data_IF_024137980905
#
_entry.id   IF_024137980905
#
_cell.length_a   1.000
_cell.length_b   1.000
_cell.length_c   1.000
_cell.angle_alpha   90.00
_cell.angle_beta   90.00
_cell.angle_gamma   90.00
#
_symmetry.space_group_name_H-M   'P 1'
#
loop_
_entity.id
_entity.type
_entity.pdbx_description
1 polymer ?
#
# COMPACT_ATOMS: atom_id res chain seq x y z
N UNK A 1 4.74 4.91 -8.91
CA UNK A 1 2.98 4.24 -9.25
C UNK A 1 3.43 3.11 -10.54
N UNK A 2 5.08 3.09 -11.02
CA UNK A 2 5.23 1.98 -11.94
C UNK A 2 5.16 0.64 -11.58
N UNK A 3 5.60 0.28 -10.60
CA UNK A 3 5.02 -1.23 -10.07
C UNK A 3 3.94 -1.55 -9.91
N UNK A 4 2.72 -0.94 -9.19
CA UNK A 4 1.42 -1.33 -9.10
C UNK A 4 0.95 -1.50 -10.18
N UNK A 5 1.62 -0.74 -11.64
CA UNK A 5 0.57 -0.81 -12.87
C UNK A 5 1.25 -1.77 -13.64
N UNK A 6 2.84 -2.23 -13.44
CA UNK A 6 2.95 -3.58 -14.00
C UNK A 6 2.61 -4.92 -13.49
N UNK A 7 1.95 -4.83 -11.99
CA UNK A 7 1.52 -5.65 -11.18
C UNK A 7 0.00 -5.73 -11.60
N UNK A 8 -0.77 -5.13 -12.15
CA UNK A 8 -1.95 -4.67 -13.11
C UNK A 8 -2.61 -4.21 -11.62
N UNK A 9 -2.62 -4.07 -10.01
CA UNK A 9 -3.48 -3.40 -9.10
C UNK A 9 -3.57 -1.83 -9.46
N UNK A 10 -3.25 -1.39 -10.18
CA UNK A 10 -3.60 -0.24 -10.75
C UNK A 10 -4.32 0.20 -12.08
N UNK A 11 -5.11 1.01 -12.95
CA UNK A 11 -5.46 0.08 -14.28
C UNK A 11 -5.00 2.27 -14.57
N UNK A 12 -5.09 2.89 -13.58
CA UNK A 12 -5.00 4.81 -13.89
C UNK A 12 -3.54 5.20 -13.30
N UNK A 13 -3.02 5.65 -13.96
CA UNK A 13 -1.33 6.39 -13.51
C UNK A 13 -1.81 8.01 -13.45
N UNK A 14 -2.56 8.44 -13.58
CA UNK A 14 -3.08 10.18 -13.99
C UNK A 14 -3.25 10.27 -12.52
N UNK A 15 -3.64 9.41 -11.71
CA UNK A 15 -3.94 9.47 -10.25
C UNK A 15 -3.46 9.22 -9.24
N UNK A 16 -3.40 9.83 -8.39
CA UNK A 16 -2.58 8.82 -7.11
C UNK A 16 -3.32 7.75 -6.12
N UNK A 17 -2.76 7.08 -5.87
CA UNK A 17 -3.51 5.83 -5.51
C UNK A 17 -2.89 5.68 -4.18
N UNK A 18 -4.40 5.25 -3.12
CA UNK A 18 -4.50 5.17 -1.98
C UNK A 18 -4.81 3.55 -1.35
N UNK A 19 -3.31 3.21 -0.30
CA UNK A 19 -3.97 1.59 0.63
C UNK A 19 -5.12 1.80 0.96
N UNK A 20 -5.83 0.95 1.55
CA UNK A 20 -7.11 0.72 1.93
C UNK A 20 -6.97 -0.74 3.28
N UNK A 21 -7.17 -0.51 4.38
CA UNK A 21 -6.95 -1.62 5.47
C UNK A 21 -8.13 -2.77 5.44
N UNK A 22 -8.27 -3.12 4.07
CA UNK A 22 -9.76 -4.32 3.20
C UNK A 22 -9.04 -5.81 4.04
N UNK A 23 -7.73 -5.81 4.04
CA UNK A 23 -7.35 -7.50 3.86
C UNK A 23 -6.13 -7.68 5.09
N UNK A 24 -5.81 -9.10 5.53
CA UNK A 24 -4.49 -9.30 5.82
C UNK A 24 -3.42 -8.92 5.60
N UNK A 25 -2.19 -8.72 6.18
CA UNK A 25 -1.01 -8.71 5.72
C UNK A 25 0.22 -9.60 6.46
N UNK A 26 0.57 -10.60 6.02
CA UNK A 26 0.72 -11.78 6.52
C UNK A 26 2.46 -11.44 6.45
N UNK A 27 2.99 -10.62 5.79
CA UNK A 27 4.61 -10.00 5.57
C UNK A 27 4.59 -8.86 5.86
N UNK A 28 5.94 -8.73 6.66
CA UNK A 28 6.12 -6.92 6.80
C UNK A 28 7.00 -6.52 5.32
N UNK A 29 6.57 -5.78 4.89
CA UNK A 29 6.52 -5.25 3.82
C UNK A 29 6.95 -3.30 3.74
N UNK A 30 7.97 -2.57 3.15
CA UNK A 30 7.96 -1.61 2.57
C UNK A 30 7.17 -1.04 1.78
N UNK A 31 6.31 0.21 2.54
CA UNK A 31 5.36 1.00 1.19
C UNK A 31 5.66 1.83 0.93
N UNK A 32 6.80 2.61 -0.04
CA UNK A 32 6.92 3.77 -0.58
C UNK A 32 6.47 4.94 -1.59
N UNK A 33 5.87 5.61 -1.31
CA UNK A 33 5.58 7.18 -2.18
C UNK A 33 3.85 6.63 -2.20
N UNK A 34 3.25 5.98 -1.47
CA UNK A 34 1.60 6.10 -1.68
C UNK A 34 1.03 6.14 -0.58
N UNK A 35 -0.08 6.78 -0.74
CA UNK A 35 -0.43 7.47 0.28
C UNK A 35 -1.59 6.13 1.25
N UNK A 36 -1.75 5.98 2.45
CA UNK A 36 -2.39 4.32 3.00
C UNK A 36 -3.12 5.27 3.84
N UNK A 37 -4.34 4.87 4.43
CA UNK A 37 -5.53 5.37 5.05
C UNK A 37 -5.06 4.87 6.62
N UNK A 38 -5.66 5.29 7.62
CA UNK A 38 -5.33 4.81 9.23
C UNK A 38 -5.25 3.55 9.03
N UNK A 39 -6.61 2.68 9.35
CA UNK A 39 -6.61 1.22 9.34
C UNK A 39 -5.02 0.81 8.42
N UNK A 40 -5.04 1.07 7.28
CA UNK A 40 -4.10 0.64 6.56
C UNK A 40 -2.71 0.66 7.12
N UNK A 41 -2.65 1.58 7.70
CA UNK A 41 -0.99 1.86 8.29
C UNK A 41 -1.09 1.13 9.92
N UNK A 42 -1.91 1.35 10.56
CA UNK A 42 -2.10 0.29 11.38
C UNK A 42 -1.81 -1.23 11.54
N UNK A 43 -2.29 -2.28 10.27
CA UNK A 43 -2.34 -3.20 9.92
C UNK A 43 -0.69 -3.28 9.19
N UNK A 44 -0.34 -2.43 8.77
CA UNK A 44 1.27 -2.76 7.80
C UNK A 44 2.57 -2.59 9.32
N UNK A 45 2.43 -1.62 10.37
CA UNK A 45 2.86 -1.77 11.59
C UNK A 45 3.05 -2.58 12.04
N UNK A 46 1.58 -3.33 12.50
CA UNK A 46 1.50 -4.46 12.99
C UNK A 46 2.34 -5.65 12.27
N UNK A 47 2.09 -5.68 11.35
CA UNK A 47 2.92 -7.09 10.49
C UNK A 47 4.83 -6.45 10.70
N UNK A 48 4.82 -5.66 11.17
CA UNK A 48 6.25 -5.44 11.00
C UNK A 48 6.78 -4.63 9.48
N UNK A 49 5.74 -3.71 9.19
CA UNK A 49 6.15 -3.22 7.80
C UNK A 49 6.09 -1.66 8.03
N UNK A 50 7.22 -1.23 7.10
CA UNK A 50 7.16 0.35 7.20
C UNK A 50 6.59 1.29 6.41
N UNK A 51 6.43 2.23 6.28
CA UNK A 51 5.38 3.40 5.53
C UNK A 51 6.41 4.81 5.27
N UNK A 52 6.88 5.39 3.73
CA UNK A 52 8.27 6.23 3.47
C UNK A 52 7.38 7.18 2.55
#
# INVERSE_FOLDING_TARGET
MTILKKYGFVSRMDKTAKVLGGGDLSTAKEIVGISCSKSARETIIKAGGTIK
#
